data_IF_038823393305
#
_entry.id   IF_038823393305
#
_cell.length_a   1.000
_cell.length_b   1.000
_cell.length_c   1.000
_cell.angle_alpha   90.00
_cell.angle_beta   90.00
_cell.angle_gamma   90.00
#
_symmetry.space_group_name_H-M   'P 1'
#
loop_
_entity.id
_entity.type
_entity.pdbx_description
1 polymer ?
#
# COMPACT_ATOMS: atom_id res chain seq x y z
N UNK A 1 7.16 -21.80 42.06
CA UNK A 1 6.00 -20.94 42.17
C UNK A 1 4.96 -21.74 40.43
N UNK A 2 3.99 -22.11 40.75
CA UNK A 2 3.46 -22.98 39.49
C UNK A 2 3.68 -22.49 38.06
N UNK A 3 4.22 -23.26 37.29
CA UNK A 3 4.09 -23.20 35.52
C UNK A 3 2.50 -23.06 35.21
N UNK A 4 2.60 -22.33 33.81
CA UNK A 4 2.15 -22.47 32.53
C UNK A 4 2.71 -22.26 31.69
N UNK A 5 3.33 -23.19 30.83
CA UNK A 5 3.30 -22.93 29.33
C UNK A 5 2.04 -22.56 28.75
N UNK A 6 2.17 -21.78 27.85
CA UNK A 6 1.60 -22.02 26.35
C UNK A 6 1.87 -21.01 25.41
N UNK A 7 2.50 -21.38 24.50
CA UNK A 7 2.52 -20.62 23.06
C UNK A 7 1.18 -19.98 22.50
N UNK A 8 0.79 -18.66 22.68
CA UNK A 8 -0.26 -18.06 22.11
C UNK A 8 -0.12 -16.57 21.89
N UNK A 9 0.46 -16.18 20.72
CA UNK A 9 0.21 -15.12 19.56
C UNK A 9 0.18 -15.92 18.46
N UNK A 10 -0.69 -17.35 18.43
CA UNK A 10 -1.89 -17.63 17.44
C UNK A 10 -2.98 -17.43 18.12
N UNK A 11 -3.45 -15.89 17.94
CA UNK A 11 -4.62 -15.92 17.68
C UNK A 11 -5.25 -15.23 16.48
N UNK A 12 -4.92 -15.89 15.47
CA UNK A 12 -5.90 -15.83 14.55
C UNK A 12 -7.55 -15.62 15.17
N UNK A 13 -7.94 -14.34 15.73
CA UNK A 13 -9.05 -13.55 15.82
C UNK A 13 -9.87 -13.81 14.23
N UNK A 14 -10.87 -15.47 14.38
CA UNK A 14 -12.00 -15.15 13.64
C UNK A 14 -12.37 -13.69 14.14
N UNK A 15 -12.59 -12.19 13.94
CA UNK A 15 -13.08 -11.41 14.05
C UNK A 15 -14.09 -11.31 12.85
N UNK A 16 -14.85 -11.86 12.66
CA UNK A 16 -16.12 -11.57 11.49
C UNK A 16 -16.35 -9.86 11.80
N UNK A 17 -15.64 -8.81 11.66
CA UNK A 17 -15.87 -7.56 12.08
C UNK A 17 -16.47 -6.95 10.78
N UNK A 18 -17.65 -7.48 10.84
CA UNK A 18 -18.79 -6.50 10.39
C UNK A 18 -18.86 -5.26 11.23
N UNK A 19 -17.89 -4.53 11.54
CA UNK A 19 -18.28 -3.10 11.48
C UNK A 19 -19.75 -2.99 11.50
N UNK A 20 -20.79 -2.47 12.89
CA UNK A 20 -21.92 -2.82 12.89
C UNK A 20 -23.12 -0.69 11.94
N UNK A 21 -21.89 -0.62 10.99
CA UNK A 21 -22.60 0.42 10.55
C UNK A 21 -22.23 0.51 8.52
N UNK A 22 -22.58 -0.24 8.39
CA UNK A 22 -22.60 -0.40 6.62
C UNK A 22 -23.97 -1.37 6.36
N UNK A 23 -25.23 -1.10 6.25
CA UNK A 23 -26.70 -1.32 5.82
C UNK A 23 -26.25 -2.09 4.28
N UNK A 24 -25.77 -2.70 4.08
CA UNK A 24 -25.27 -3.98 2.76
C UNK A 24 -25.92 -5.16 3.36
N UNK A 25 -26.79 -6.02 3.04
CA UNK A 25 -27.23 -7.42 3.62
C UNK A 25 -26.36 -8.07 3.05
N UNK A 26 -25.50 -8.60 2.06
CA UNK A 26 -24.52 -9.26 1.66
C UNK A 26 -22.84 -9.24 2.17
N UNK A 27 -22.87 -9.50 3.60
CA UNK A 27 -21.97 -10.19 4.31
C UNK A 27 -21.33 -11.24 3.72
N UNK A 28 -20.28 -11.33 2.98
CA UNK A 28 -19.55 -12.54 2.26
C UNK A 28 -18.67 -12.63 3.46
N UNK A 29 -18.51 -14.28 4.08
CA UNK A 29 -17.15 -14.51 4.89
C UNK A 29 -16.18 -14.96 4.12
N UNK A 30 -15.00 -13.48 3.70
CA UNK A 30 -13.95 -13.58 3.47
C UNK A 30 -13.16 -14.37 4.14
N UNK A 31 -12.84 -15.74 3.66
CA UNK A 31 -11.18 -16.07 4.66
C UNK A 31 -9.75 -15.58 4.21
N UNK A 32 -9.94 -14.73 5.94
CA UNK A 32 -7.94 -14.00 5.55
C UNK A 32 -7.21 -14.30 4.60
N UNK A 33 -7.15 -15.51 3.96
CA UNK A 33 -6.75 -15.66 3.17
C UNK A 33 -6.88 -15.57 1.64
N UNK A 34 -7.79 -15.70 1.31
CA UNK A 34 -8.81 -15.11 -0.17
C UNK A 34 -8.91 -13.76 -0.41
N UNK A 35 -8.40 -13.11 0.43
CA UNK A 35 -8.54 -11.40 0.51
C UNK A 35 -7.22 -10.66 -0.27
N UNK A 36 -6.13 -10.98 0.29
CA UNK A 36 -5.04 -10.76 -0.59
C UNK A 36 -4.54 -11.17 -1.79
N UNK A 37 -4.58 -10.33 -2.73
CA UNK A 37 -4.07 -10.74 -4.21
C UNK A 37 -2.48 -10.99 -4.20
N UNK A 38 -2.03 -12.07 -4.58
CA UNK A 38 -0.86 -12.40 -4.44
C UNK A 38 0.07 -12.36 -6.03
N UNK A 39 -0.76 -12.38 -7.16
CA UNK A 39 -0.76 -12.10 -8.66
C UNK A 39 0.63 -11.26 -8.45
N UNK A 40 1.78 -11.55 -9.32
CA UNK A 40 2.94 -10.93 -9.48
C UNK A 40 2.98 -9.63 -9.96
N UNK A 41 1.54 -8.87 -10.70
CA UNK A 41 1.45 -7.55 -10.67
C UNK A 41 1.07 -6.96 -9.31
N UNK A 42 0.35 -7.85 -8.70
CA UNK A 42 -0.15 -7.40 -6.96
C UNK A 42 1.22 -7.12 -6.15
N UNK A 43 2.07 -7.64 -6.01
CA UNK A 43 3.19 -7.75 -5.17
C UNK A 43 3.96 -6.66 -6.28
N UNK A 44 4.67 -6.63 -7.01
CA UNK A 44 5.02 -5.05 -7.97
C UNK A 44 4.75 -4.05 -7.55
N UNK A 45 3.13 -3.87 -7.97
CA UNK A 45 2.64 -2.46 -7.56
C UNK A 45 2.22 -2.33 -6.12
N UNK A 46 2.51 -3.11 -5.09
CA UNK A 46 2.60 -3.10 -3.77
C UNK A 46 4.01 -2.52 -3.32
N UNK A 47 4.85 -3.11 -3.97
CA UNK A 47 6.05 -3.03 -3.87
C UNK A 47 6.50 -1.52 -3.89
N UNK A 48 5.70 -0.71 -5.28
CA UNK A 48 5.75 0.41 -5.94
C UNK A 48 5.17 1.15 -5.11
N UNK A 49 4.34 1.19 -4.44
CA UNK A 49 3.49 2.27 -3.06
C UNK A 49 4.27 2.30 -2.31
N UNK A 50 4.86 1.45 -1.58
CA UNK A 50 5.88 0.91 -0.69
C UNK A 50 7.16 2.29 -0.20
N UNK A 51 7.54 2.16 -1.74
CA UNK A 51 8.70 2.89 -2.21
C UNK A 51 8.35 3.88 -1.81
N UNK A 52 7.05 5.02 -2.30
CA UNK A 52 7.01 5.87 -2.60
C UNK A 52 6.58 6.79 -1.09
N UNK A 53 5.63 5.89 -0.88
CA UNK A 53 5.06 6.06 0.42
C UNK A 53 6.15 6.36 2.02
N UNK A 54 5.95 7.86 2.58
CA UNK A 54 6.77 8.23 4.03
C UNK A 54 5.70 7.16 5.18
N UNK A 55 6.15 6.28 5.57
CA UNK A 55 5.43 5.72 6.91
C UNK A 55 5.25 6.68 8.11
N UNK A 56 6.11 7.35 7.87
CA UNK A 56 6.76 8.30 9.41
C UNK A 56 5.42 9.30 9.38
N UNK A 57 5.34 10.35 8.44
CA UNK A 57 4.32 11.39 8.04
C UNK A 57 2.52 10.64 8.88
N UNK A 58 2.36 11.54 9.60
CA UNK A 58 0.71 11.11 9.78
C UNK A 58 -0.43 11.40 8.70
N UNK A 59 -0.82 10.63 7.78
CA UNK A 59 -1.79 10.64 6.78
C UNK A 59 -2.72 11.54 7.62
N UNK A 60 -3.45 11.81 8.46
CA UNK A 60 -4.52 12.92 8.96
C UNK A 60 -4.00 14.51 8.93
N UNK A 61 -2.88 14.30 8.95
CA UNK A 61 -1.95 15.69 8.98
C UNK A 61 -1.84 16.35 7.63
N UNK A 62 -1.06 15.55 6.97
CA UNK A 62 -0.45 15.37 5.51
C UNK A 62 -0.34 14.34 4.56
N UNK A 63 -1.38 14.16 3.86
CA UNK A 63 -1.58 12.81 3.16
C UNK A 63 -0.65 12.81 2.13
N UNK A 64 0.00 14.04 1.72
CA UNK A 64 1.27 14.08 0.07
C UNK A 64 2.03 13.97 0.93
N UNK A 65 2.82 13.98 2.17
CA UNK A 65 3.87 13.76 2.47
C UNK A 65 3.95 11.85 3.18
N UNK A 66 2.50 11.41 3.33
CA UNK A 66 2.67 10.54 3.56
C UNK A 66 2.65 9.23 2.34
N UNK A 67 1.65 9.59 1.76
CA UNK A 67 1.72 8.85 0.10
C UNK A 67 2.88 9.08 -0.75
N UNK A 68 3.40 9.96 -0.78
CA UNK A 68 4.26 10.95 -2.10
C UNK A 68 5.53 10.96 -1.62
N UNK A 69 5.59 10.84 -0.44
CA UNK A 69 7.18 11.76 0.70
C UNK A 69 8.13 10.66 0.07
N UNK A 70 8.49 10.05 -0.23
CA UNK A 70 9.50 9.13 -0.47
C UNK A 70 9.48 9.49 -1.77
N UNK A 71 8.61 9.73 -2.59
CA UNK A 71 9.16 10.06 -4.21
C UNK A 71 9.37 11.04 -4.15
N UNK A 72 8.99 11.97 -3.79
CA UNK A 72 9.83 13.29 -3.60
C UNK A 72 11.15 13.80 -3.34
N UNK A 73 11.34 12.91 -2.25
CA UNK A 73 13.09 12.79 -1.82
C UNK A 73 13.92 12.20 -2.87
N UNK A 74 13.32 11.09 -3.34
CA UNK A 74 14.30 9.82 -4.36
C UNK A 74 14.55 10.28 -5.72
N UNK A 75 14.01 11.76 -6.55
CA UNK A 75 13.23 12.22 -7.56
C UNK A 75 14.19 13.12 -7.74
N UNK A 76 15.48 13.25 -8.17
CA UNK A 76 15.76 14.59 -9.55
C UNK A 76 15.45 15.02 -10.73
N UNK A 77 15.44 16.26 -10.70
CA UNK A 77 14.96 16.86 -12.09
C UNK A 77 15.99 16.82 -12.82
N UNK A 78 15.74 16.38 -13.94
CA UNK A 78 16.49 16.28 -15.32
C UNK A 78 16.94 17.88 -15.67
N UNK A 79 17.89 18.63 -16.01
CA UNK A 79 18.04 19.70 -17.19
C UNK A 79 17.05 19.95 -18.26
N UNK A 80 16.27 19.03 -18.49
CA UNK A 80 15.65 18.96 -19.34
C UNK A 80 14.48 18.74 -19.48
N UNK A 81 14.05 18.86 -17.85
CA UNK A 81 12.33 18.60 -17.02
C UNK A 81 11.94 20.13 -16.35
N UNK A 82 10.96 20.56 -16.43
CA UNK A 82 10.95 21.70 -15.22
C UNK A 82 10.35 20.84 -13.68
N UNK A 83 9.47 19.79 -14.30
CA UNK A 83 8.97 18.43 -13.14
C UNK A 83 9.37 17.65 -13.12
N UNK A 84 9.23 16.33 -12.01
CA UNK A 84 8.92 15.03 -12.70
C UNK A 84 8.16 15.12 -11.34
N UNK A 85 6.72 13.93 -12.79
CA UNK A 85 5.62 13.68 -11.85
C UNK A 85 5.12 12.26 -12.74
N UNK A 86 4.66 11.93 -12.06
CA UNK A 86 4.40 9.97 -12.84
C UNK A 86 3.79 10.23 -13.74
N UNK A 87 2.99 11.05 -14.00
CA UNK A 87 2.98 11.49 -15.89
C UNK A 87 4.01 11.68 -16.55
N UNK A 88 4.75 12.35 -16.55
CA UNK A 88 6.39 12.80 -17.14
C UNK A 88 7.12 11.40 -17.15
N UNK A 89 6.69 10.62 -15.98
CA UNK A 89 7.54 9.39 -16.30
C UNK A 89 6.51 8.07 -17.19
N UNK A 90 5.29 8.24 -16.86
CA UNK A 90 4.71 7.65 -18.12
C UNK A 90 4.71 8.22 -19.96
N UNK A 91 4.96 9.16 -20.14
CA UNK A 91 5.10 9.78 -21.01
C UNK A 91 6.68 9.58 -21.69
N UNK A 92 7.58 9.53 -20.44
CA UNK A 92 8.67 9.56 -20.75
C UNK A 92 8.67 7.45 -21.90
N UNK A 93 8.27 6.69 -21.03
CA UNK A 93 8.10 5.37 -21.17
C UNK A 93 7.40 5.14 -22.74
N UNK A 94 6.36 5.93 -22.90
CA UNK A 94 5.61 6.04 -24.18
C UNK A 94 6.51 6.25 -25.63
N UNK A 95 7.13 7.82 -25.10
CA UNK A 95 7.92 8.46 -26.27
C UNK A 95 8.97 7.08 -26.78
N UNK A 96 9.53 6.09 -25.38
CA UNK A 96 10.55 5.42 -25.75
C UNK A 96 10.15 4.11 -26.55
N UNK A 97 9.28 3.72 -26.72
CA UNK A 97 8.39 2.91 -27.48
C UNK A 97 7.90 2.84 -28.88
N UNK A 98 7.94 4.48 -29.00
CA UNK A 98 7.51 4.87 -30.04
C UNK A 98 8.87 5.53 -31.11
N UNK A 99 10.14 4.87 -31.04
CA UNK A 99 11.12 4.77 -31.40
C UNK A 99 11.93 3.87 -32.09
#
# INVERSE_FOLDING_TARGET
>A
MKSFFNTSSSRASNLASCSTRSTSPNCSAFTQNESICLSEKCVQLAANYLNNMNRRANPCSDFYSFACGRYAENKVIPEHAKKITVLHEMKRELDRHLK
#
